data_IF_244717692248
#
_entry.id   IF_244717692248
#
_cell.length_a   1.000
_cell.length_b   1.000
_cell.length_c   1.000
_cell.angle_alpha   90.00
_cell.angle_beta   90.00
_cell.angle_gamma   90.00
#
_symmetry.space_group_name_H-M   'P 1'
#
loop_
_entity.id
_entity.type
_entity.pdbx_description
1 polymer ?
#
# COMPACT_ATOMS: atom_id res chain seq x y z
N UNK A 1 1.98 -1.03 -0.50
CA UNK A 1 1.72 -2.26 0.82
C UNK A 1 3.10 -3.11 1.38
N UNK A 2 3.16 -3.25 2.92
CA UNK A 2 4.15 -3.99 2.95
C UNK A 2 3.66 -4.30 3.82
N UNK A 3 3.89 -6.00 4.42
CA UNK A 3 3.91 -7.16 4.97
C UNK A 3 4.32 -6.72 6.76
N UNK A 4 3.86 -7.07 7.47
CA UNK A 4 4.77 -7.28 9.08
C UNK A 4 5.85 -7.04 9.09
N UNK A 5 6.71 -7.51 8.24
CA UNK A 5 7.99 -7.82 7.82
C UNK A 5 8.98 -7.01 7.24
N UNK A 6 8.22 -5.47 6.75
CA UNK A 6 8.66 -4.78 6.02
C UNK A 6 8.74 -5.10 4.73
N UNK A 7 8.74 -6.10 4.34
CA UNK A 7 8.54 -6.49 2.82
C UNK A 7 7.54 -5.99 1.60
N UNK A 8 7.68 -5.20 0.64
CA UNK A 8 6.89 -4.36 -0.04
C UNK A 8 6.16 -5.42 -0.58
N UNK A 9 4.92 -6.01 -0.90
CA UNK A 9 4.20 -6.86 -1.85
C UNK A 9 3.62 -6.76 -2.25
N UNK A 10 3.25 -5.41 -2.66
CA UNK A 10 2.48 -4.38 -3.37
C UNK A 10 2.68 -2.92 -3.99
N UNK A 11 2.58 -2.98 -5.13
CA UNK A 11 3.02 -1.53 -5.66
C UNK A 11 2.59 -1.05 -6.76
N UNK A 12 1.53 -0.03 -6.92
CA UNK A 12 0.97 0.84 -7.76
C UNK A 12 0.88 1.99 -8.00
N UNK A 13 0.36 2.80 -9.16
CA UNK A 13 0.24 4.21 -9.27
C UNK A 13 -1.23 4.40 -9.61
N UNK A 14 -1.68 3.33 -10.30
CA UNK A 14 -2.84 3.29 -10.95
C UNK A 14 -4.16 2.43 -10.02
N UNK A 15 -3.52 1.34 -9.70
CA UNK A 15 -4.30 0.50 -9.37
C UNK A 15 -4.41 -0.22 -7.55
N UNK A 16 -5.57 -0.05 -6.75
CA UNK A 16 -5.47 -0.77 -5.15
C UNK A 16 -4.90 -2.01 -5.02
N UNK A 17 -4.60 -2.38 -3.88
CA UNK A 17 -4.39 -4.01 -3.61
C UNK A 17 -5.10 -4.72 -3.47
N UNK A 18 -5.59 -5.62 -4.28
CA UNK A 18 -6.90 -6.56 -4.03
C UNK A 18 -6.34 -7.47 -2.61
N UNK A 19 -5.72 -7.73 -1.79
CA UNK A 19 -5.27 -8.48 -1.24
C UNK A 19 -4.77 -9.76 -1.20
N UNK A 20 -4.01 -9.90 -2.44
CA UNK A 20 -3.50 -11.12 -2.89
C UNK A 20 -1.47 -10.55 -2.96
N UNK A 21 -1.12 -11.63 -2.96
CA UNK A 21 0.32 -11.49 -2.76
C UNK A 21 0.90 -12.83 -3.93
N UNK A 22 1.50 -12.87 -4.71
CA UNK A 22 2.37 -13.85 -6.35
C UNK A 22 0.48 -14.81 -6.23
N UNK A 23 -0.67 -14.10 -6.40
CA UNK A 23 -1.72 -14.82 -7.15
C UNK A 23 -2.08 -15.69 -5.95
N UNK A 24 -2.69 -15.14 -4.67
CA UNK A 24 -2.85 -15.62 -3.96
C UNK A 24 -3.29 -15.17 -2.69
N UNK A 25 -4.47 -15.23 -2.07
CA UNK A 25 -4.92 -14.05 -0.98
C UNK A 25 -4.10 -14.78 0.27
N UNK A 26 -3.65 -13.21 1.10
CA UNK A 26 -2.56 -13.04 1.88
C UNK A 26 -3.72 -14.00 3.20
N UNK A 27 -2.88 -14.53 4.26
CA UNK A 27 -3.42 -14.70 5.66
C UNK A 27 -3.66 -13.60 5.97
N UNK A 28 -4.95 -13.65 7.55
CA UNK A 28 -5.50 -12.72 8.19
C UNK A 28 -4.27 -11.77 8.84
N UNK A 29 -3.92 -10.31 9.11
CA UNK A 29 -3.31 -9.72 9.20
C UNK A 29 -3.28 -8.27 9.38
N UNK A 30 -2.21 -7.27 9.51
CA UNK A 30 -2.26 -6.25 9.15
C UNK A 30 -1.19 -5.75 8.54
N UNK A 31 -1.40 -5.13 7.93
CA UNK A 31 -0.70 -4.50 6.37
C UNK A 31 -0.48 -2.94 6.89
N UNK A 32 0.36 -2.46 6.03
CA UNK A 32 1.05 -0.84 5.91
C UNK A 32 0.44 -0.77 4.49
N UNK A 33 -0.06 0.06 4.18
CA UNK A 33 0.15 1.26 3.14
C UNK A 33 0.55 2.51 3.20
N UNK A 34 1.02 2.88 2.17
CA UNK A 34 2.25 4.27 1.97
C UNK A 34 1.68 4.64 0.62
N UNK A 35 1.54 5.56 0.10
CA UNK A 35 1.11 6.83 -0.94
C UNK A 35 1.52 8.18 -1.24
N UNK A 36 2.66 8.03 -2.11
CA UNK A 36 3.04 8.81 -2.95
C UNK A 36 2.97 9.80 -3.79
N UNK A 37 2.54 11.39 -3.35
CA UNK A 37 2.01 11.95 -4.30
C UNK A 37 2.50 13.27 -4.54
N UNK A 38 2.22 13.85 -6.21
CA UNK A 38 1.98 15.50 -6.35
C UNK A 38 0.92 15.86 -6.40
N UNK A 39 0.87 17.00 -6.07
CA UNK A 39 -0.45 17.38 -6.71
C UNK A 39 -0.02 19.18 -7.29
N UNK A 40 -0.97 19.73 -8.22
CA UNK A 40 -1.19 20.34 -9.58
C UNK A 40 -0.94 22.08 -8.61
N UNK A 41 -0.82 21.87 -6.94
CA UNK A 41 -1.46 23.17 -6.61
C UNK A 41 0.51 23.30 -5.36
N UNK A 42 0.96 22.30 -5.55
CA UNK A 42 2.44 22.04 -4.72
C UNK A 42 3.50 22.13 -5.59
N UNK A 43 3.63 22.22 -6.74
CA UNK A 43 4.86 22.14 -7.37
C UNK A 43 5.27 21.10 -7.64
N UNK A 44 7.15 20.98 -7.25
CA UNK A 44 7.60 19.72 -7.20
C UNK A 44 7.48 19.27 -5.50
N UNK A 45 6.88 19.40 -4.70
CA UNK A 45 6.77 19.11 -3.32
C UNK A 45 6.10 17.68 -3.61
N UNK A 46 6.46 16.40 -2.85
CA UNK A 46 6.35 15.01 -2.93
C UNK A 46 5.17 15.08 -1.06
N UNK A 47 4.19 14.87 -1.42
CA UNK A 47 3.35 14.13 -0.40
C UNK A 47 3.57 12.51 -0.09
N UNK A 48 2.95 12.38 1.59
CA UNK A 48 2.88 11.28 1.83
C UNK A 48 1.92 11.22 2.95
N UNK A 49 0.89 10.11 2.40
CA UNK A 49 -0.30 9.29 3.24
C UNK A 49 0.28 7.92 3.43
N UNK A 50 -0.08 7.30 5.10
CA UNK A 50 0.33 5.88 5.42
C UNK A 50 -1.05 5.53 5.97
N UNK A 51 -1.12 3.96 6.43
CA UNK A 51 -2.13 3.85 7.48
C UNK A 51 -2.01 2.66 7.05
N UNK A 52 -2.96 1.73 7.74
CA UNK A 52 -2.51 0.55 8.10
C UNK A 52 -3.94 -0.25 7.40
N UNK A 53 -3.80 -1.29 7.34
CA UNK A 53 -5.05 -1.96 6.42
C UNK A 53 -5.43 -3.67 7.27
N UNK A 54 -6.36 -4.14 7.73
CA UNK A 54 -6.32 -5.33 8.06
C UNK A 54 -7.46 -6.16 7.34
N UNK A 55 -6.45 -7.17 6.69
CA UNK A 55 -7.08 -8.70 6.06
C UNK A 55 -7.91 -9.35 7.32
N UNK A 56 -9.22 -9.70 6.53
CA UNK A 56 -9.59 -10.52 7.68
C UNK A 56 -10.24 -11.64 6.40
N UNK A 57 -10.55 -13.06 6.75
CA UNK A 57 -10.46 -13.85 6.16
C UNK A 57 -11.62 -15.01 6.62
#
# INVERSE_FOLDING_TARGET
IYNRWGEKIFSNTVRGWDGTFKGKLVSSGVFVWRLLYKTKFTGNQIHEKKGEVNVII
#
